data_IF_452276997829
#
_entry.id   IF_452276997829
#
_cell.length_a   1.000
_cell.length_b   1.000
_cell.length_c   1.000
_cell.angle_alpha   90.00
_cell.angle_beta   90.00
_cell.angle_gamma   90.00
#
_symmetry.space_group_name_H-M   'P 1'
#
loop_
_entity.id
_entity.type
_entity.pdbx_description
1 polymer ?
#
# COMPACT_ATOMS: atom_id res chain seq x y z
N UNK A 1 -35.08 42.06 3.71
CA UNK A 1 -34.88 41.38 2.74
C UNK A 1 -34.39 40.23 3.30
N UNK A 2 -34.34 39.24 4.38
CA UNK A 2 -33.55 38.33 4.27
C UNK A 2 -33.49 37.07 3.01
N UNK A 3 -32.89 36.68 2.54
CA UNK A 3 -32.98 35.49 1.56
C UNK A 3 -32.74 34.39 2.68
N UNK A 4 -34.31 33.64 2.34
CA UNK A 4 -34.25 32.63 2.57
C UNK A 4 -33.25 31.43 1.90
N UNK A 5 -32.01 30.99 2.27
CA UNK A 5 -31.65 29.85 1.71
C UNK A 5 -32.46 28.48 1.96
N UNK A 6 -32.92 28.28 1.10
CA UNK A 6 -33.12 26.86 0.80
C UNK A 6 -32.32 25.81 1.66
N UNK A 7 -32.63 24.96 2.72
CA UNK A 7 -32.30 24.07 3.74
C UNK A 7 -31.99 22.69 2.29
N UNK A 8 -30.37 22.26 2.05
CA UNK A 8 -30.19 21.40 1.43
C UNK A 8 -31.01 20.10 1.71
N UNK A 9 -31.93 19.22 0.87
CA UNK A 9 -32.82 18.00 1.77
C UNK A 9 -31.76 17.34 2.11
N UNK A 10 -31.78 17.29 3.57
CA UNK A 10 -30.62 16.21 4.29
C UNK A 10 -30.40 15.21 3.47
N UNK A 11 -31.61 14.43 2.69
CA UNK A 11 -31.54 13.07 2.26
C UNK A 11 -30.64 13.76 0.68
N UNK A 12 -30.10 14.32 0.46
CA UNK A 12 -29.49 14.07 -0.96
C UNK A 12 -27.82 14.50 -0.09
N UNK A 13 -27.81 15.09 0.73
CA UNK A 13 -26.41 14.76 1.36
C UNK A 13 -26.02 13.55 1.69
N UNK A 14 -27.10 12.84 2.70
CA UNK A 14 -27.18 11.42 2.71
C UNK A 14 -26.80 10.64 1.58
N UNK A 15 -27.24 10.56 0.45
CA UNK A 15 -27.26 10.30 -0.78
C UNK A 15 -25.58 10.30 -1.06
N UNK A 16 -25.28 11.55 -1.08
CA UNK A 16 -24.29 11.96 -1.90
C UNK A 16 -22.75 11.27 -1.39
N UNK A 17 -23.07 10.97 0.46
CA UNK A 17 -22.10 10.50 1.56
C UNK A 17 -22.14 8.98 0.82
N UNK A 18 -23.46 8.02 0.35
CA UNK A 18 -23.06 6.72 0.26
C UNK A 18 -22.57 6.58 -1.22
N UNK A 19 -22.73 7.30 -2.13
CA UNK A 19 -21.95 7.85 -3.39
C UNK A 19 -20.64 7.46 -2.94
N UNK A 20 -20.21 8.44 -2.36
CA UNK A 20 -18.69 9.03 -2.22
C UNK A 20 -18.01 7.84 -1.43
N UNK A 21 -18.62 6.92 -0.23
CA UNK A 21 -17.47 5.61 0.18
C UNK A 21 -17.49 4.70 -1.18
N UNK A 22 -18.81 4.31 -1.68
CA UNK A 22 -18.70 2.97 -2.76
C UNK A 22 -17.46 3.68 -4.14
N UNK A 23 -17.55 4.80 -4.24
CA UNK A 23 -16.66 5.21 -5.43
C UNK A 23 -14.97 5.06 -4.65
N UNK A 24 -14.45 5.49 -2.99
CA UNK A 24 -13.53 5.05 -2.38
C UNK A 24 -12.86 3.90 -2.59
N UNK A 25 -13.80 2.87 -1.89
CA UNK A 25 -13.80 1.69 -1.95
C UNK A 25 -13.56 0.59 -3.75
N UNK A 26 -14.15 1.59 -4.09
CA UNK A 26 -13.94 1.16 -6.16
C UNK A 26 -12.27 1.76 -6.00
N UNK A 27 -12.03 2.90 -5.70
CA UNK A 27 -11.04 3.12 -6.63
C UNK A 27 -10.06 2.29 -5.54
N UNK A 28 -9.99 1.74 -4.15
CA UNK A 28 -9.17 1.24 -3.25
C UNK A 28 -8.50 -0.10 -4.39
N UNK A 29 -9.88 -0.39 -4.37
CA UNK A 29 -9.63 -2.07 -5.25
C UNK A 29 -9.59 -2.17 -6.36
N UNK A 30 -9.18 -1.10 -7.25
CA UNK A 30 -8.28 -0.42 -8.69
C UNK A 30 -7.23 -0.41 -8.03
N UNK A 31 -6.81 0.14 -7.65
CA UNK A 31 -5.41 0.78 -6.86
C UNK A 31 -4.48 -0.79 -6.19
N UNK A 32 -5.04 -1.10 -5.25
CA UNK A 32 -4.88 -2.48 -4.87
C UNK A 32 -4.28 -3.57 -5.72
N UNK A 33 -5.30 -4.00 -6.78
CA UNK A 33 -5.30 -5.07 -7.66
C UNK A 33 -4.25 -4.47 -8.82
N UNK A 34 -4.06 -2.69 -9.08
CA UNK A 34 -2.68 -2.62 -10.25
C UNK A 34 -1.44 -2.35 -9.47
N UNK A 35 -1.14 -2.31 -8.20
CA UNK A 35 0.05 -2.48 -7.42
C UNK A 35 0.26 -3.95 -7.17
N UNK A 36 -0.77 -5.01 -6.98
CA UNK A 36 -0.27 -6.34 -7.13
C UNK A 36 0.27 -6.83 -8.15
N UNK A 37 -0.64 -6.00 -8.97
CA UNK A 37 0.05 -6.70 -10.79
C UNK A 37 1.21 -5.78 -10.79
N UNK A 38 1.47 -5.10 -10.77
CA UNK A 38 2.70 -4.07 -11.16
C UNK A 38 3.83 -4.93 -10.09
N UNK A 39 4.05 -5.11 -9.18
CA UNK A 39 4.44 -5.49 -7.82
C UNK A 39 5.04 -6.59 -8.38
N UNK A 40 3.80 -7.80 -9.06
CA UNK A 40 4.31 -8.72 -9.47
C UNK A 40 5.20 -9.15 -10.61
N UNK A 41 4.95 -7.84 -12.00
CA UNK A 41 6.06 -7.98 -12.77
C UNK A 41 6.89 -7.68 -12.81
N UNK A 42 7.31 -6.95 -11.51
CA UNK A 42 9.14 -6.18 -11.06
C UNK A 42 9.41 -7.33 -10.69
N UNK A 43 8.69 -8.13 -9.59
CA UNK A 43 9.68 -9.33 -9.00
C UNK A 43 10.12 -10.26 -10.16
N UNK A 44 9.48 -10.27 -11.14
CA UNK A 44 9.98 -11.35 -12.14
C UNK A 44 11.13 -10.34 -13.31
N UNK A 45 10.93 -9.18 -13.28
CA UNK A 45 12.14 -8.43 -13.96
C UNK A 45 13.34 -8.71 -12.72
N UNK A 46 13.24 -8.46 -11.43
CA UNK A 46 14.30 -7.83 -10.47
C UNK A 46 14.92 -9.25 -10.93
N UNK A 47 14.49 -10.49 -10.48
CA UNK A 47 14.61 -11.93 -10.40
C UNK A 47 16.35 -11.71 -11.27
N UNK A 48 16.20 -11.11 -12.35
CA UNK A 48 17.61 -11.69 -13.62
C UNK A 48 19.18 -10.58 -12.83
N UNK A 49 18.79 -10.17 -12.07
CA UNK A 49 19.31 -8.88 -10.80
C UNK A 49 20.78 -9.32 -10.37
N UNK A 50 21.72 -9.24 -10.37
CA UNK A 50 22.66 -9.72 -9.42
C UNK A 50 22.17 -9.56 -7.56
N UNK A 51 22.86 -10.16 -7.08
CA UNK A 51 22.97 -9.68 -5.00
C UNK A 51 24.01 -8.93 -5.20
N UNK A 52 23.31 -7.89 -4.23
CA UNK A 52 24.84 -6.75 -3.46
C UNK A 52 24.84 -7.03 -1.83
N UNK A 53 25.59 -7.24 -1.28
CA UNK A 53 25.38 -7.17 0.05
C UNK A 53 25.24 -5.90 0.16
N UNK A 54 24.17 -5.26 1.17
CA UNK A 54 23.80 -4.09 1.28
C UNK A 54 23.63 -4.02 3.04
N UNK A 55 24.17 -2.83 3.60
CA UNK A 55 24.23 -3.10 4.72
C UNK A 55 22.42 -1.85 5.01
N UNK A 56 21.40 -2.02 4.89
CA UNK A 56 20.54 -1.06 4.63
C UNK A 56 19.45 -1.93 5.99
N UNK A 57 19.91 -2.11 7.01
CA UNK A 57 19.00 -3.23 7.93
C UNK A 57 18.22 -2.03 8.50
N UNK A 58 18.09 -0.78 8.58
CA UNK A 58 17.17 0.25 8.94
C UNK A 58 15.70 0.30 8.22
N UNK A 59 15.91 0.29 6.92
CA UNK A 59 14.48 0.25 6.23
C UNK A 59 13.69 -1.26 5.88
N UNK A 60 14.65 -2.11 6.12
CA UNK A 60 14.01 -3.68 6.73
C UNK A 60 13.57 -3.40 7.78
N UNK A 61 13.78 -3.05 8.91
CA UNK A 61 13.11 -3.03 10.14
C UNK A 61 11.86 -2.00 9.88
N UNK A 62 11.77 -0.92 9.25
CA UNK A 62 11.27 -0.11 9.14
C UNK A 62 9.80 -0.77 7.83
N UNK A 63 10.19 -1.36 7.44
CA UNK A 63 8.82 -2.09 5.91
C UNK A 63 8.30 -3.06 7.02
N UNK A 64 8.95 -3.99 7.56
CA UNK A 64 8.34 -4.71 8.52
C UNK A 64 7.87 -4.35 9.80
N UNK A 65 8.06 -3.54 10.37
CA UNK A 65 7.11 -2.84 11.52
C UNK A 65 5.65 -2.09 11.36
N UNK A 66 5.64 -1.50 9.86
CA UNK A 66 4.77 -0.92 9.22
C UNK A 66 4.02 -2.03 8.46
N UNK A 67 4.65 -3.01 8.35
CA UNK A 67 3.52 -3.97 7.42
C UNK A 67 2.40 -4.66 9.13
N UNK A 68 3.23 -4.46 9.89
CA UNK A 68 2.54 -4.56 11.43
C UNK A 68 1.00 -4.53 11.19
N UNK A 69 0.90 -3.07 10.90
CA UNK A 69 -0.28 -2.15 10.91
C UNK A 69 -1.42 -2.57 9.77
N UNK A 70 -0.95 -3.10 8.21
CA UNK A 70 -1.81 -3.50 7.70
C UNK A 70 -2.29 -4.97 8.25
N UNK A 71 -1.33 -5.33 8.93
CA UNK A 71 -2.01 -7.25 9.10
C UNK A 71 -3.11 -7.13 10.72
N UNK A 72 -2.78 -6.03 11.48
CA UNK A 72 -3.73 -5.55 12.19
C UNK A 72 -4.90 -5.16 11.64
N UNK A 73 -4.70 -4.10 10.91
CA UNK A 73 -6.48 -3.66 10.56
C UNK A 73 -6.72 -4.94 9.95
N UNK A 74 -6.18 -5.43 8.61
CA UNK A 74 -7.08 -6.46 7.86
C UNK A 74 -7.73 -7.52 8.81
N UNK A 75 -7.00 -8.38 10.22
CA UNK A 75 -7.04 -9.63 10.73
C UNK A 75 -8.46 -9.23 11.90
N UNK A 76 -8.52 -7.79 12.50
CA UNK A 76 -9.49 -7.32 13.06
C UNK A 76 -10.74 -7.15 12.04
N UNK A 77 -10.71 -6.46 11.08
CA UNK A 77 -11.37 -5.92 10.03
C UNK A 77 -12.47 -7.28 9.23
N UNK A 78 -11.72 -8.38 8.83
CA UNK A 78 -11.85 -9.98 8.43
C UNK A 78 -12.50 -10.26 9.29
N UNK A 79 -12.24 -10.72 10.34
CA UNK A 79 -13.29 -11.20 11.81
C UNK A 79 -14.36 -10.37 11.92
N UNK A 80 -14.79 -9.04 12.08
CA UNK A 80 -15.83 -8.52 12.46
C UNK A 80 -17.08 -8.95 10.99
N UNK A 81 -16.41 -8.53 10.14
CA UNK A 81 -16.85 -9.13 8.51
C UNK A 81 -17.53 -10.29 8.67
N UNK A 82 -16.54 -11.32 9.20
CA UNK A 82 -16.86 -13.53 8.99
C UNK A 82 -18.15 -13.23 9.93
N UNK A 83 -17.40 -12.81 10.84
CA UNK A 83 -18.99 -12.94 12.22
C UNK A 83 -20.18 -12.61 11.40
N UNK A 84 -20.25 -11.68 11.01
CA UNK A 84 -21.99 -10.98 10.53
C UNK A 84 -22.37 -11.05 8.92
N UNK A 85 -21.78 -12.55 8.78
CA UNK A 85 -21.98 -13.09 6.87
C UNK A 85 -23.71 -13.30 6.53
N UNK A 86 -24.17 -13.95 7.83
CA UNK A 86 -25.21 -14.50 7.41
C UNK A 86 -25.95 -13.82 7.29
N UNK A 87 -25.85 -11.95 7.57
CA UNK A 87 -27.08 -11.27 7.49
C UNK A 87 -26.52 -10.44 6.75
N UNK A 88 -25.31 -10.15 5.34
CA UNK A 88 -24.23 -9.52 4.64
C UNK A 88 -25.06 -9.24 3.45
N UNK A 89 -24.85 -7.90 3.42
CA UNK A 89 -24.86 -7.60 1.55
C UNK A 89 -23.94 -7.53 0.86
N UNK A 90 -23.95 -7.91 0.01
CA UNK A 90 -22.65 -7.75 -1.45
C UNK A 90 -21.67 -6.70 -1.04
N UNK A 91 -22.38 -5.63 -0.56
CA UNK A 91 -21.14 -4.78 0.06
C UNK A 91 -19.54 -5.42 0.99
N UNK A 92 -20.69 -6.59 2.03
CA UNK A 92 -19.62 -6.44 2.92
C UNK A 92 -18.63 -7.62 2.09
N UNK A 93 -19.05 -8.68 0.83
CA UNK A 93 -17.71 -9.42 0.15
C UNK A 93 -17.15 -8.47 -0.45
N UNK A 94 -17.60 -7.59 -1.34
CA UNK A 94 -16.46 -6.02 -1.45
C UNK A 94 -15.24 -5.77 -0.54
N UNK A 95 -16.22 -5.33 0.76
CA UNK A 95 -14.64 -4.75 1.04
C UNK A 95 -13.74 -5.91 2.14
N UNK A 96 -14.65 -7.31 2.02
CA UNK A 96 -13.62 -8.47 2.41
C UNK A 96 -12.74 -9.09 1.57
N UNK A 97 -13.56 -8.75 0.60
CA UNK A 97 -12.18 -9.10 -1.05
C UNK A 97 -11.54 -7.93 -1.05
N UNK A 98 -11.42 -6.59 -0.42
CA UNK A 98 -10.45 -5.87 -0.17
C UNK A 98 -9.41 -5.70 0.89
N UNK A 99 -9.76 -6.21 2.16
CA UNK A 99 -8.93 -6.23 2.78
C UNK A 99 -8.33 -7.98 3.02
N UNK A 100 -8.40 -8.76 1.93
CA UNK A 100 -7.89 -9.66 1.66
C UNK A 100 -6.46 -9.76 1.27
N UNK A 101 -7.23 -9.00 -0.10
CA UNK A 101 -6.34 -8.29 -1.25
C UNK A 101 -5.24 -7.33 -0.84
N UNK A 102 -5.55 -6.54 -0.18
CA UNK A 102 -4.41 -5.71 0.91
C UNK A 102 -3.79 -6.48 1.70
N UNK A 103 -4.33 -7.17 2.50
CA UNK A 103 -3.15 -8.07 2.97
C UNK A 103 -2.60 -8.95 2.40
N UNK A 104 -2.49 -9.51 0.91
CA UNK A 104 -2.03 -10.11 0.37
C UNK A 104 -0.82 -9.08 -0.58
N UNK A 105 -1.09 -8.20 -1.25
CA UNK A 105 -0.39 -7.19 -2.10
C UNK A 105 0.64 -6.36 -1.16
N UNK A 106 0.43 -6.32 0.08
CA UNK A 106 1.26 -5.49 1.38
C UNK A 106 2.16 -6.63 1.68
N UNK A 107 1.78 -8.23 1.98
CA UNK A 107 2.85 -9.09 1.51
C UNK A 107 4.09 -8.75 0.40
N UNK A 108 3.33 -9.29 -0.26
CA UNK A 108 4.02 -9.01 -1.42
C UNK A 108 4.91 -8.09 -1.88
N UNK A 109 4.41 -7.00 -1.64
CA UNK A 109 4.97 -5.67 -1.58
C UNK A 109 6.24 -5.77 -0.80
N UNK A 110 6.12 -5.58 0.16
CA UNK A 110 7.07 -5.77 1.37
C UNK A 110 8.13 -6.51 1.10
N UNK A 111 8.04 -7.80 0.72
CA UNK A 111 9.19 -9.00 0.47
C UNK A 111 9.48 -8.59 -1.34
N UNK A 112 8.77 -7.76 -2.40
CA UNK A 112 9.24 -6.99 -2.92
C UNK A 112 10.51 -5.97 -2.98
N UNK A 113 10.27 -5.11 -1.70
CA UNK A 113 11.10 -4.33 -1.65
C UNK A 113 12.47 -4.76 -1.12
N UNK A 114 12.17 -5.43 0.24
CA UNK A 114 13.54 -6.31 0.75
C UNK A 114 14.27 -6.77 -0.09
N UNK A 115 13.55 -7.64 -0.78
CA UNK A 115 14.62 -8.15 -2.42
C UNK A 115 15.27 -7.26 -3.18
N UNK A 116 14.42 -6.15 -3.40
CA UNK A 116 14.94 -5.04 -4.39
C UNK A 116 16.03 -4.35 -4.06
N UNK A 117 15.83 -3.58 -2.39
CA UNK A 117 17.06 -3.14 -2.07
C UNK A 117 18.05 -4.07 -2.26
N UNK A 118 18.34 -5.31 -2.04
CA UNK A 118 19.36 -6.26 -2.24
C UNK A 118 20.04 -6.52 -3.68
N UNK A 119 19.79 -5.95 -4.79
CA UNK A 119 19.49 -6.24 -6.04
C UNK A 119 20.44 -5.04 -6.71
N UNK A 120 21.51 -5.47 -7.38
CA UNK A 120 22.24 -4.19 -8.55
C UNK A 120 22.12 -4.81 -9.73
N UNK A 121 22.01 -3.84 -10.82
CA UNK A 121 22.32 -3.91 -12.05
C UNK A 121 23.48 -4.28 -12.23
N UNK A 122 24.00 -5.28 -13.16
CA UNK A 122 24.90 -5.87 -13.91
C UNK A 122 25.42 -4.60 -14.71
N UNK A 123 26.53 -4.65 -14.87
CA UNK A 123 27.82 -3.30 -15.68
C UNK A 123 28.25 -3.21 -16.66
N UNK A 124 27.55 -5.01 -17.58
CA UNK A 124 27.77 -5.20 -18.87
C UNK A 124 26.55 -5.44 -19.55
N UNK A 125 25.13 -4.80 -19.23
CA UNK A 125 24.15 -4.64 -20.38
C UNK A 125 24.42 -2.83 -21.00
N UNK A 126 25.08 -2.91 -21.92
CA UNK A 126 24.68 -1.68 -22.82
C UNK A 126 23.32 -1.20 -23.39
N UNK A 127 22.20 -2.17 -23.46
CA UNK A 127 21.05 -1.91 -23.86
C UNK A 127 20.18 -2.42 -22.27
N UNK A 128 19.11 -0.65 -22.56
CA UNK A 128 18.10 -0.34 -21.30
C UNK A 128 17.65 -0.86 -20.03
N UNK A 129 17.10 -0.01 -19.49
CA UNK A 129 17.14 -0.84 -17.96
C UNK A 129 15.64 -0.76 -17.64
N UNK A 130 15.19 -1.91 -18.30
CA UNK A 130 13.57 -2.65 -18.03
C UNK A 130 13.11 -2.70 -16.66
N UNK A 131 13.79 -2.28 -16.10
CA UNK A 131 13.29 -2.37 -14.72
C UNK A 131 12.64 -1.11 -14.44
N UNK A 132 13.22 0.57 -15.15
CA UNK A 132 13.17 1.63 -13.86
C UNK A 132 11.68 1.75 -14.75
N UNK A 133 11.07 1.86 -15.65
CA UNK A 133 9.45 2.36 -15.75
C UNK A 133 8.43 1.87 -15.11
N UNK A 134 8.50 0.32 -14.10
CA UNK A 134 7.97 -0.01 -13.10
C UNK A 134 8.29 0.23 -12.17
N UNK A 135 9.19 0.45 -11.53
CA UNK A 135 9.65 1.04 -10.43
C UNK A 135 9.14 2.28 -10.22
N UNK A 136 9.05 3.11 -11.45
CA UNK A 136 8.56 4.20 -11.33
C UNK A 136 6.77 4.61 -11.56
N UNK A 137 6.48 3.33 -12.32
CA UNK A 137 4.98 3.38 -12.04
C UNK A 137 4.56 3.02 -10.42
N UNK A 138 5.30 1.96 -9.97
CA UNK A 138 5.24 1.42 -8.41
C UNK A 138 5.40 2.42 -7.12
N UNK A 139 6.15 3.72 -7.44
CA UNK A 139 6.19 4.45 -6.87
C UNK A 139 5.29 5.46 -6.76
N UNK A 140 4.75 5.75 -7.99
CA UNK A 140 3.42 6.56 -8.30
C UNK A 140 2.13 5.98 -7.71
N UNK A 141 1.78 4.34 -7.17
CA UNK A 141 0.76 3.54 -6.90
C UNK A 141 1.13 3.66 -5.36
N UNK A 142 2.09 3.39 -5.18
CA UNK A 142 2.27 3.16 -3.29
C UNK A 142 2.00 5.03 -2.85
N UNK A 143 1.99 5.99 -4.00
CA UNK A 143 1.83 7.29 -3.37
C UNK A 143 0.19 7.62 -3.17
N UNK A 144 -0.48 7.23 -4.27
CA UNK A 144 -1.60 7.28 -4.68
C UNK A 144 -2.35 6.44 -3.36
N UNK A 145 -1.71 5.60 -2.97
CA UNK A 145 -2.41 4.49 -2.02
C UNK A 145 -1.97 5.08 -0.66
N UNK A 146 -1.25 5.65 -0.43
CA UNK A 146 -0.73 6.87 0.80
C UNK A 146 -1.78 7.91 0.66
N UNK A 147 -1.80 8.44 -0.38
CA UNK A 147 -2.83 9.48 -0.43
C UNK A 147 -4.31 9.39 -0.23
N UNK A 148 -4.88 8.23 -0.50
CA UNK A 148 -6.14 7.57 -0.45
C UNK A 148 -6.17 7.38 1.42
N UNK A 149 -5.24 6.42 1.50
CA UNK A 149 -5.56 5.89 3.07
C UNK A 149 -5.40 7.90 4.16
N UNK A 150 -4.70 8.55 3.83
CA UNK A 150 -4.23 9.44 4.45
C UNK A 150 -5.79 10.42 4.63
N UNK A 151 -5.99 10.71 3.40
CA UNK A 151 -7.71 11.15 3.34
C UNK A 151 -9.05 10.72 4.05
N UNK A 152 -8.76 9.37 3.80
CA UNK A 152 -10.06 8.70 4.01
C UNK A 152 -9.87 8.48 5.75
N UNK A 153 -8.47 8.37 6.47
CA UNK A 153 -8.37 8.05 8.01
C UNK A 153 -9.02 9.42 8.58
N UNK A 154 -9.13 10.30 7.78
CA UNK A 154 -9.78 12.03 8.24
C UNK A 154 -11.07 12.12 8.43
N UNK A 155 -11.83 10.94 7.16
CA UNK A 155 -13.30 11.30 7.07
C UNK A 155 -14.27 9.81 7.13
N UNK A 156 -13.83 8.71 7.90
CA UNK A 156 -14.19 7.61 7.31
C UNK A 156 -14.00 6.43 8.37
N UNK A 157 -14.55 6.71 9.56
CA UNK A 157 -13.91 5.58 10.94
C UNK A 157 -15.42 5.80 11.22
N UNK A 158 -16.64 4.50 10.57
CA UNK A 158 -17.14 3.43 11.35
C UNK A 158 -17.43 3.04 10.05
N UNK A 159 -16.99 1.82 9.44
CA UNK A 159 -17.58 0.70 8.65
C UNK A 159 -18.59 -0.38 9.55
N UNK A 160 -20.20 0.13 9.35
CA UNK A 160 -20.65 -0.21 10.34
C UNK A 160 -20.79 -1.98 11.06
N UNK A 161 -20.09 -2.40 10.31
CA UNK A 161 -19.90 -4.13 10.73
C UNK A 161 -18.51 -4.40 11.65
N UNK A 162 -17.42 -3.35 11.71
CA UNK A 162 -16.60 -3.35 12.42
C UNK A 162 -17.00 -2.70 13.94
N UNK A 163 -17.83 -1.40 14.11
CA UNK A 163 -18.28 -1.24 15.10
C UNK A 163 -19.67 -1.58 15.49
N UNK A 164 -20.46 -2.43 14.68
CA UNK A 164 -21.77 -3.29 15.39
C UNK A 164 -20.43 -4.51 16.36
N UNK A 165 -19.79 -5.12 15.62
CA UNK A 165 -19.06 -6.26 16.43
C UNK A 165 -17.69 -5.53 17.69
N UNK A 166 -17.11 -4.67 17.86
CA UNK A 166 -16.36 -4.63 18.53
C UNK A 166 -16.79 -3.34 19.73
N UNK A 167 -17.45 -2.61 18.84
CA UNK A 167 -18.43 -1.41 19.56
C UNK A 167 -17.30 -0.81 18.95
N UNK A 168 -17.14 0.87 19.58
CA UNK A 168 -16.84 2.33 18.98
C UNK A 168 -14.99 1.90 20.20
N UNK A 169 -14.99 2.15 21.12
CA UNK A 169 -13.74 2.13 22.00
C UNK A 169 -13.13 1.17 21.28
N UNK A 170 -12.78 -0.44 21.49
CA UNK A 170 -12.36 -0.99 21.26
C UNK A 170 -11.73 -0.66 19.70
N UNK A 171 -12.42 -0.66 18.76
CA UNK A 171 -12.41 -0.09 17.40
C UNK A 171 -11.45 0.62 17.21
N UNK A 172 -11.86 1.80 17.96
CA UNK A 172 -11.14 2.80 17.77
C UNK A 172 -9.33 3.07 18.06
N UNK A 173 -9.23 2.21 19.15
CA UNK A 173 -8.04 1.63 19.98
C UNK A 173 -7.48 1.16 18.62
N UNK A 174 -8.14 -0.03 18.40
CA UNK A 174 -7.66 -0.49 16.69
C UNK A 174 -6.71 0.24 15.39
N UNK A 175 -7.74 1.04 15.35
CA UNK A 175 -7.69 1.81 14.31
C UNK A 175 -6.40 3.03 14.64
N UNK A 176 -6.24 3.27 15.54
CA UNK A 176 -5.39 4.43 16.29
C UNK A 176 -3.79 3.77 16.11
N UNK A 177 -4.11 2.50 16.36
CA UNK A 177 -2.16 1.93 16.41
C UNK A 177 -2.23 1.17 14.53
N UNK A 178 -3.20 1.18 13.76
CA UNK A 178 -3.10 0.18 12.59
C UNK A 178 -2.88 1.53 11.56
N UNK A 179 -3.75 2.42 11.67
CA UNK A 179 -3.80 3.37 10.38
C UNK A 179 -2.89 4.08 10.46
N UNK A 180 -2.22 4.29 11.13
CA UNK A 180 -0.63 5.13 11.37
C UNK A 180 0.52 4.30 10.59
N UNK A 181 0.40 3.52 10.89
CA UNK A 181 1.64 2.52 10.56
C UNK A 181 1.19 1.49 8.79
N UNK A 182 -0.18 1.54 8.56
CA UNK A 182 -0.34 1.76 7.50
C UNK A 182 -0.16 2.89 6.39
N UNK A 183 -0.31 4.15 7.06
CA UNK A 183 0.13 5.06 5.99
C UNK A 183 1.50 5.08 5.67
N UNK A 184 2.38 5.00 7.44
CA UNK A 184 3.79 4.75 7.32
C UNK A 184 4.25 4.04 6.38
N UNK A 185 3.71 2.44 5.75
CA UNK A 185 3.94 1.66 5.26
C UNK A 185 3.91 1.99 3.61
N UNK A 186 2.85 2.77 2.63
CA UNK A 186 3.24 3.13 1.73
C UNK A 186 3.96 4.12 1.57
N UNK A 187 3.90 5.06 2.15
CA UNK A 187 4.75 6.60 2.27
C UNK A 187 6.54 5.74 2.12
N UNK A 188 7.14 5.42 3.18
CA UNK A 188 8.28 4.48 3.07
C UNK A 188 8.99 3.54 2.22
N UNK A 189 7.85 2.80 1.98
CA UNK A 189 7.50 2.08 0.55
C UNK A 189 7.99 3.09 -0.55
N UNK A 190 7.56 3.94 -0.80
CA UNK A 190 7.63 5.14 -1.98
C UNK A 190 9.31 4.98 -1.75
N UNK A 191 9.76 5.77 -0.65
CA UNK A 191 11.36 6.37 0.15
C UNK A 191 11.92 5.08 -0.80
N UNK A 192 12.15 4.13 -0.15
CA UNK A 192 12.48 2.86 -0.34
C UNK A 192 12.37 2.87 -1.82
N UNK A 193 11.56 2.56 -2.89
CA UNK A 193 11.82 2.17 -3.95
C UNK A 193 12.42 3.48 -4.79
N UNK A 194 12.24 4.68 -4.35
CA UNK A 194 12.87 5.96 -5.12
C UNK A 194 14.09 5.47 -4.60
N UNK A 195 15.17 5.21 -3.69
CA UNK A 195 16.32 5.21 -3.50
C UNK A 195 17.03 3.35 -4.45
N UNK A 196 15.58 2.22 -4.59
CA UNK A 196 16.07 1.20 -5.88
C UNK A 196 16.08 1.94 -6.82
N UNK A 197 15.34 3.18 -7.57
CA UNK A 197 15.49 3.70 -8.46
C UNK A 197 16.66 4.65 -8.97
N UNK A 198 17.25 5.15 -7.91
CA UNK A 198 18.30 6.07 -8.15
C UNK A 198 19.60 5.28 -7.71
N UNK A 199 19.28 4.06 -7.32
CA UNK A 199 20.60 3.11 -7.27
C UNK A 199 20.89 2.20 -8.61
N UNK A 200 19.64 2.41 -9.77
CA UNK A 200 19.72 1.78 -11.24
C UNK A 200 20.54 2.82 -12.05
N UNK A 201 20.75 4.52 -11.41
CA UNK A 201 21.44 5.14 -12.10
C UNK A 201 22.64 4.93 -12.23
N UNK A 202 23.19 5.23 -10.74
CA UNK A 202 24.75 5.24 -10.08
C UNK A 202 25.43 3.62 -10.94
N UNK A 203 26.20 3.47 -11.68
CA UNK A 203 27.51 2.69 -12.40
C UNK A 203 28.66 2.90 -11.34
N UNK A 204 28.75 1.39 -10.95
CA UNK A 204 30.27 1.94 -10.07
C UNK A 204 31.19 2.67 -10.83
N UNK A 205 32.19 3.19 -10.20
CA UNK A 205 33.11 3.74 -11.01
C UNK A 205 33.68 2.58 -11.28
N UNK A 206 34.39 2.98 -12.60
CA UNK A 206 35.05 2.04 -13.30
C UNK A 206 36.70 1.32 -12.26
N UNK A 207 36.49 -0.01 -11.68
CA UNK A 207 37.23 -0.77 -10.72
C UNK A 207 37.88 -1.64 -11.63
N UNK A 208 39.17 -1.24 -11.93
CA UNK A 208 40.29 -2.21 -13.11
C UNK A 208 40.19 -3.66 -12.66
N UNK A 209 39.96 -4.58 -13.34
CA UNK A 209 39.98 -5.96 -12.57
C UNK A 209 41.69 -6.50 -11.38
N UNK A 210 42.44 -5.47 -12.09
CA UNK A 210 43.63 -5.95 -11.46
C UNK A 210 43.65 -5.90 -9.27
N UNK A 211 42.35 -5.02 -9.26
CA UNK A 211 42.34 -5.15 -7.65
C UNK A 211 41.20 -6.08 -6.84
N UNK A 212 41.21 -6.77 -7.61
CA UNK A 212 39.80 -7.91 -7.28
C UNK A 212 40.44 -8.92 -6.49
N UNK A 213 41.73 -9.89 -6.63
CA UNK A 213 42.31 -10.43 -6.71
C UNK A 213 44.13 -10.42 -5.76
N UNK A 214 44.00 -9.55 -5.00
CA UNK A 214 45.07 -9.29 -3.95
C UNK A 214 44.01 -9.00 -2.72
#
# INVERSE_FOLDING_TARGET
AAVYQPLTPISNTLKKIDYSIVILEIVNLCLLTLSLCATMWALIKIRKLNYRRTTTRFDDVLIIVSLTGIYLYSIFSAFAIISNLSSSTWVAYVKLAIIILEFVEGTIHALFILLALRKRLRQTSKHKYPAREIITLLIMLDLSLWFEKTTTSTKHEANPFQLAFYHVIPWSIITAIATPLQIFFRFHASVCLSHVWANMYHLPPYEPIALRDF
#
